data_IF_326376632262
#
_entry.id   IF_326376632262
#
_cell.length_a   1.000
_cell.length_b   1.000
_cell.length_c   1.000
_cell.angle_alpha   90.00
_cell.angle_beta   90.00
_cell.angle_gamma   90.00
#
_symmetry.space_group_name_H-M   'P 1'
#
loop_
_entity.id
_entity.type
_entity.pdbx_description
1 polymer ?
#
# COMPACT_ATOMS: atom_id res chain seq x y z
N UNK A 1 -13.84 34.56 -0.20
CA UNK A 1 -12.90 34.03 -0.85
C UNK A 1 -12.11 32.90 -0.37
N UNK A 2 -12.31 31.90 -1.07
CA UNK A 2 -11.90 30.11 -0.39
C UNK A 2 -10.47 30.58 0.75
N UNK A 3 -10.53 29.82 2.07
CA UNK A 3 -9.47 29.74 2.84
C UNK A 3 -8.15 29.20 2.17
N UNK A 4 -6.75 29.53 2.97
CA UNK A 4 -5.32 29.21 2.43
C UNK A 4 -5.09 27.54 2.61
N UNK A 5 -5.16 26.93 1.61
CA UNK A 5 -3.77 26.22 1.36
C UNK A 5 -2.92 25.04 2.16
N UNK A 6 -4.02 24.41 2.92
CA UNK A 6 -3.32 23.89 4.27
C UNK A 6 -4.45 22.37 4.37
N UNK A 7 -5.56 22.23 3.80
CA UNK A 7 -6.46 21.10 4.55
C UNK A 7 -6.64 20.32 3.18
N UNK A 8 -6.12 18.94 3.19
CA UNK A 8 -6.33 17.84 2.47
C UNK A 8 -7.87 17.98 2.18
N UNK A 9 -8.61 17.74 0.75
CA UNK A 9 -9.63 17.42 0.69
C UNK A 9 -10.70 16.73 0.94
N UNK A 10 -9.81 16.12 2.44
CA UNK A 10 -10.90 15.05 3.63
C UNK A 10 -11.19 15.31 4.63
N UNK A 11 -10.43 17.11 4.88
CA UNK A 11 -10.48 17.16 6.41
C UNK A 11 -9.86 16.36 7.10
N UNK A 12 -8.59 15.45 7.32
CA UNK A 12 -7.49 14.99 7.64
C UNK A 12 -6.21 15.76 7.72
N UNK A 13 -5.26 16.04 8.89
CA UNK A 13 -4.05 16.87 9.07
C UNK A 13 -3.22 15.88 7.96
N UNK A 14 -2.19 16.29 7.51
CA UNK A 14 -1.31 15.53 6.32
C UNK A 14 -0.44 14.42 7.25
N UNK A 15 -0.20 14.65 8.31
CA UNK A 15 0.26 13.80 9.52
C UNK A 15 -0.53 12.67 10.14
N UNK A 16 -1.77 12.63 9.99
CA UNK A 16 -2.93 11.19 9.82
C UNK A 16 -2.64 10.75 8.46
N UNK A 17 -2.67 11.20 7.25
CA UNK A 17 -2.65 10.62 6.06
C UNK A 17 -1.27 9.60 5.47
N UNK A 18 -0.18 10.28 6.63
CA UNK A 18 1.28 9.71 6.71
C UNK A 18 0.88 8.29 7.87
N UNK A 19 0.63 8.47 8.52
CA UNK A 19 0.43 7.47 9.33
C UNK A 19 -0.57 6.48 8.94
N UNK A 20 -1.33 6.47 8.04
CA UNK A 20 -2.63 5.73 7.31
C UNK A 20 -1.51 5.14 6.31
N UNK A 21 -0.80 5.82 5.77
CA UNK A 21 -0.04 5.50 4.15
C UNK A 21 0.89 4.34 4.86
N UNK A 22 1.89 4.61 5.68
CA UNK A 22 2.95 4.03 6.50
C UNK A 22 2.26 2.33 7.13
N UNK A 23 0.84 2.79 7.58
CA UNK A 23 0.57 1.09 8.04
C UNK A 23 -0.11 0.61 6.67
N UNK A 24 -0.84 0.87 5.95
CA UNK A 24 -1.42 0.53 4.17
C UNK A 24 0.25 -0.05 3.40
N UNK A 25 1.87 0.93 3.35
CA UNK A 25 2.01 0.43 2.38
C UNK A 25 2.80 -0.68 2.96
N UNK A 26 3.29 -0.70 4.95
CA UNK A 26 3.67 -1.73 5.54
C UNK A 26 2.49 -3.87 5.14
N UNK A 27 1.44 -3.44 5.34
CA UNK A 27 0.62 -4.36 4.65
C UNK A 27 0.36 -4.64 3.48
N UNK A 28 1.05 -4.02 2.14
CA UNK A 28 0.73 -4.11 1.41
C UNK A 28 1.81 -4.70 0.63
N UNK A 29 3.34 -4.42 1.50
CA UNK A 29 5.01 -4.70 0.89
C UNK A 29 4.78 -6.29 1.45
N UNK A 30 4.08 -6.74 2.52
CA UNK A 30 3.84 -7.88 2.96
C UNK A 30 3.03 -8.78 2.09
N UNK A 31 1.81 -8.72 1.45
CA UNK A 31 1.06 -8.99 0.99
C UNK A 31 1.92 -9.82 -0.15
N UNK A 32 2.13 -8.13 -1.02
CA UNK A 32 3.22 -8.72 -2.50
C UNK A 32 4.20 -9.45 -2.34
N UNK A 33 4.91 -9.67 -1.26
CA UNK A 33 6.42 -10.27 -1.45
C UNK A 33 5.40 -11.66 -0.99
N UNK A 34 4.62 -12.28 0.02
CA UNK A 34 4.05 -13.47 -0.13
C UNK A 34 3.51 -13.71 -1.11
N UNK A 35 2.88 -13.18 -2.08
CA UNK A 35 2.50 -13.26 -3.44
C UNK A 35 3.42 -13.55 -4.50
N UNK A 36 4.58 -12.91 -4.40
CA UNK A 36 5.50 -13.02 -5.40
C UNK A 36 6.23 -14.12 -4.98
N UNK A 37 6.45 -14.87 -4.03
CA UNK A 37 6.82 -16.10 -3.21
C UNK A 37 6.07 -17.26 -3.85
N UNK A 38 4.49 -17.08 -3.75
CA UNK A 38 3.89 -18.32 -3.52
C UNK A 38 3.84 -18.65 -4.98
N UNK A 39 3.78 -17.27 -6.20
CA UNK A 39 4.07 -17.53 -7.46
C UNK A 39 5.34 -18.66 -7.96
N UNK A 40 6.60 -17.73 -7.45
CA UNK A 40 7.58 -18.56 -7.71
C UNK A 40 7.79 -20.16 -7.45
N UNK A 41 7.01 -20.06 -6.29
CA UNK A 41 6.88 -21.53 -5.38
C UNK A 41 6.27 -22.51 -6.60
N UNK A 42 4.80 -22.00 -7.32
CA UNK A 42 3.67 -22.90 -8.29
C UNK A 42 4.86 -22.37 -9.26
N UNK A 43 5.14 -21.25 -9.86
CA UNK A 43 6.47 -21.90 -11.46
C UNK A 43 7.13 -22.88 -11.58
N UNK A 44 8.31 -23.12 -9.87
CA UNK A 44 9.14 -24.34 -9.39
C UNK A 44 8.32 -25.47 -9.90
N UNK A 45 7.02 -25.75 -8.79
CA UNK A 45 6.27 -27.14 -8.82
C UNK A 45 5.87 -27.51 -9.91
N UNK A 46 5.23 -26.70 -10.78
CA UNK A 46 4.32 -26.65 -11.71
C UNK A 46 4.84 -26.15 -12.82
N UNK A 47 5.68 -26.03 -13.72
CA UNK A 47 6.50 -24.70 -14.34
C UNK A 47 5.94 -24.55 -16.07
N UNK A 48 4.47 -25.12 -15.66
CA UNK A 48 3.52 -25.67 -16.89
C UNK A 48 2.03 -24.51 -16.47
N UNK A 49 1.64 -23.59 -16.52
CA UNK A 49 0.98 -22.89 -18.24
C UNK A 49 2.05 -23.18 -19.14
#
# INVERSE_FOLDING_TARGET
MADPTDLSFTGLTDEQAQELHSVYMSGLWLFSAVAVVAHLATFIWRPWF
#
